data_IF_131278567827
#
_entry.id   IF_131278567827
#
_cell.length_a   1.000
_cell.length_b   1.000
_cell.length_c   1.000
_cell.angle_alpha   90.00
_cell.angle_beta   90.00
_cell.angle_gamma   90.00
#
_symmetry.space_group_name_H-M   'P 1'
#
loop_
_entity.id
_entity.type
_entity.pdbx_description
1 polymer ?
#
# COMPACT_ATOMS: atom_id res chain seq x y z
N UNK A 1 5.87 3.92 14.58
CA UNK A 1 5.51 5.27 14.30
C UNK A 1 5.75 5.88 13.24
N UNK A 2 4.62 6.35 12.54
CA UNK A 2 5.40 7.13 11.07
C UNK A 2 5.42 8.77 11.07
N UNK A 3 4.95 9.34 12.14
CA UNK A 3 5.08 10.69 13.13
C UNK A 3 4.00 11.39 11.99
N UNK A 4 3.10 10.30 11.39
CA UNK A 4 1.90 10.88 10.65
C UNK A 4 0.55 11.21 11.66
N UNK A 5 -0.70 11.28 11.27
CA UNK A 5 -2.51 11.51 11.83
C UNK A 5 -2.63 10.36 12.04
N UNK A 6 -2.07 9.79 11.38
CA UNK A 6 -3.04 8.10 11.87
C UNK A 6 -1.82 7.20 13.14
N UNK A 7 -0.98 7.28 12.75
CA UNK A 7 0.10 6.68 13.99
C UNK A 7 -0.35 7.42 15.88
N UNK A 8 -0.49 8.46 15.08
CA UNK A 8 -0.16 9.53 16.35
C UNK A 8 -1.43 9.16 17.00
N UNK A 9 -2.87 9.24 16.28
CA UNK A 9 -3.92 8.78 17.30
C UNK A 9 -4.48 7.68 17.47
N UNK A 10 -3.51 6.66 16.63
CA UNK A 10 -3.40 5.23 17.15
C UNK A 10 -2.53 4.77 18.82
N UNK A 11 -1.78 5.89 18.71
CA UNK A 11 -0.95 5.79 19.81
C UNK A 11 -1.89 6.28 20.86
N UNK A 12 -2.04 7.50 21.06
CA UNK A 12 -2.82 8.19 21.62
C UNK A 12 -4.03 7.29 22.25
N UNK A 13 -4.99 6.79 21.62
CA UNK A 13 -6.18 5.86 21.37
C UNK A 13 -5.77 4.70 22.81
N UNK A 14 -4.53 4.15 22.53
CA UNK A 14 -4.24 2.77 23.22
C UNK A 14 -4.21 2.93 24.38
N UNK A 15 -3.56 4.32 24.93
CA UNK A 15 -2.74 4.66 26.15
C UNK A 15 -4.12 4.79 26.49
N UNK A 16 -5.03 5.56 26.18
CA UNK A 16 -6.24 5.57 26.90
C UNK A 16 -7.24 4.34 27.26
N UNK A 17 -6.94 3.82 26.41
CA UNK A 17 -7.54 2.23 26.46
C UNK A 17 -6.72 1.41 27.79
N UNK A 18 -6.01 2.04 28.20
CA UNK A 18 -4.88 1.49 29.46
C UNK A 18 -3.60 0.22 29.52
N UNK A 19 -3.40 0.12 27.56
CA UNK A 19 -2.04 0.02 26.81
C UNK A 19 -1.07 1.01 27.75
N UNK A 20 0.22 -0.48 28.17
CA UNK A 20 1.14 0.56 27.67
C UNK A 20 2.08 0.33 26.49
N UNK A 21 2.04 1.55 25.75
CA UNK A 21 2.32 1.40 24.39
C UNK A 21 4.28 1.62 24.23
N UNK A 22 4.76 1.46 23.53
CA UNK A 22 5.91 1.46 22.49
C UNK A 22 5.62 2.01 21.04
N UNK A 23 6.68 3.14 20.55
CA UNK A 23 6.25 3.35 19.12
C UNK A 23 7.63 2.58 18.54
N UNK A 24 7.18 1.86 17.54
CA UNK A 24 8.65 1.67 16.54
C UNK A 24 8.38 2.39 15.07
N UNK A 25 9.52 3.13 14.70
CA UNK A 25 9.35 3.33 13.13
C UNK A 25 10.47 2.29 12.53
N UNK A 26 10.12 2.17 11.19
CA UNK A 26 10.95 1.42 10.33
C UNK A 26 11.13 2.56 9.21
N UNK A 27 12.54 2.34 9.43
CA UNK A 27 13.34 3.57 8.24
C UNK A 27 13.15 2.45 6.88
N UNK A 28 12.78 2.55 6.05
CA UNK A 28 12.37 1.57 4.93
C UNK A 28 12.80 2.16 3.70
N UNK A 29 13.07 3.87 3.52
CA UNK A 29 13.83 4.64 2.55
C UNK A 29 14.93 5.82 3.04
N UNK A 30 15.19 6.65 2.03
CA UNK A 30 16.22 7.15 2.32
C UNK A 30 15.96 8.19 2.47
N UNK A 31 13.97 8.77 2.67
CA UNK A 31 13.89 10.10 3.30
C UNK A 31 14.17 9.67 5.12
N UNK A 32 14.40 10.51 5.85
CA UNK A 32 14.25 10.49 6.98
C UNK A 32 13.44 11.78 7.59
N UNK A 33 13.02 12.91 7.38
CA UNK A 33 12.40 13.85 8.23
C UNK A 33 11.14 13.25 9.27
N UNK A 34 10.24 12.03 8.11
CA UNK A 34 9.46 11.50 9.49
C UNK A 34 10.24 10.62 10.70
N UNK A 35 11.42 10.55 10.85
CA UNK A 35 11.85 9.43 11.94
C UNK A 35 12.17 10.71 12.73
N UNK A 36 12.28 12.13 12.75
CA UNK A 36 12.80 13.27 13.23
C UNK A 36 10.96 13.95 14.05
N UNK A 37 10.10 13.45 13.32
CA UNK A 37 8.84 14.24 13.45
C UNK A 37 8.08 12.83 14.30
N UNK A 38 8.30 11.22 13.98
CA UNK A 38 8.04 10.42 15.08
C UNK A 38 9.02 10.20 16.35
N UNK A 39 10.01 10.62 16.64
CA UNK A 39 10.58 11.23 17.93
C UNK A 39 10.43 11.98 19.13
N UNK A 40 9.79 13.19 18.57
CA UNK A 40 8.97 14.24 18.86
C UNK A 40 7.71 14.07 19.41
N UNK A 41 7.11 13.92 18.48
CA UNK A 41 5.57 12.41 18.73
C UNK A 41 5.65 12.01 19.94
N UNK A 42 6.30 10.88 19.67
CA UNK A 42 7.02 10.03 21.06
C UNK A 42 7.27 10.87 22.71
N UNK A 43 8.25 11.73 21.89
CA UNK A 43 8.52 12.40 23.51
C UNK A 43 7.22 13.22 24.10
N UNK A 44 6.30 13.67 23.38
CA UNK A 44 5.51 14.78 23.59
C UNK A 44 4.13 13.92 24.24
N UNK A 45 3.89 12.45 23.64
CA UNK A 45 3.06 11.37 23.88
C UNK A 45 3.72 10.60 25.37
N UNK A 46 4.89 11.00 26.00
CA UNK A 46 5.79 9.91 26.89
C UNK A 46 5.95 8.79 27.02
N UNK A 47 6.12 8.06 24.95
CA UNK A 47 6.15 6.64 25.22
C UNK A 47 7.84 6.57 24.87
N UNK A 48 7.77 5.50 24.85
CA UNK A 48 9.63 4.34 24.70
C UNK A 48 9.22 4.75 23.09
N UNK A 49 10.84 4.88 22.25
CA UNK A 49 10.62 5.21 20.77
C UNK A 49 12.05 4.45 20.25
N UNK A 50 11.93 3.39 19.16
CA UNK A 50 12.71 2.98 18.87
C UNK A 50 12.73 3.17 16.87
N UNK A 51 14.16 2.97 16.39
CA UNK A 51 14.10 3.31 15.25
C UNK A 51 14.47 2.02 14.58
N UNK A 52 14.06 1.18 14.11
CA UNK A 52 15.02 -0.20 12.68
C UNK A 52 14.95 0.31 11.32
N UNK A 53 16.63 0.15 11.06
CA UNK A 53 16.42 0.41 9.76
C UNK A 53 16.58 -0.71 8.90
N UNK A 54 15.69 -0.61 7.60
CA UNK A 54 15.38 -1.49 7.25
C UNK A 54 15.36 -1.29 5.59
N UNK A 55 16.53 -0.28 5.31
CA UNK A 55 16.35 -0.11 3.92
C UNK A 55 16.84 -1.44 2.72
N UNK A 56 17.78 -1.57 3.27
CA UNK A 56 18.57 -2.95 2.80
C UNK A 56 17.37 -3.80 2.19
N UNK A 57 16.88 -4.65 3.05
CA UNK A 57 16.35 -6.05 2.66
C UNK A 57 14.94 -5.22 2.02
N UNK A 58 14.38 -4.09 2.35
CA UNK A 58 13.45 -3.39 1.71
C UNK A 58 13.26 -2.98 0.26
N UNK A 59 14.76 -3.05 -0.02
CA UNK A 59 15.01 -2.68 -1.79
C UNK A 59 15.03 -3.98 -2.38
N UNK A 60 15.42 -5.03 -1.72
CA UNK A 60 15.60 -6.35 -2.16
C UNK A 60 14.15 -7.13 -2.36
N UNK A 61 13.43 -6.88 -1.61
CA UNK A 61 12.09 -7.67 -1.20
C UNK A 61 10.96 -6.62 -2.15
N UNK A 62 10.87 -5.43 -1.75
CA UNK A 62 9.54 -4.58 -2.02
C UNK A 62 9.88 -4.08 -3.44
N UNK A 63 10.74 -2.92 -3.49
CA UNK A 63 11.22 -2.22 -4.37
C UNK A 63 11.72 -3.07 -6.20
N UNK A 64 12.60 -4.18 -5.46
CA UNK A 64 12.74 -5.37 -7.00
C UNK A 64 11.51 -5.83 -7.36
N UNK A 65 10.49 -6.27 -6.15
CA UNK A 65 9.32 -7.05 -7.01
C UNK A 65 8.61 -5.53 -7.40
N UNK A 66 9.03 -4.65 -7.51
CA UNK A 66 7.88 -3.55 -8.00
C UNK A 66 8.23 -3.18 -9.34
N UNK A 67 9.70 -3.36 -9.41
CA UNK A 67 10.45 -3.39 -11.02
C UNK A 67 9.93 -4.29 -11.64
N UNK A 68 10.59 -5.57 -10.97
CA UNK A 68 9.88 -6.68 -11.61
C UNK A 68 8.48 -6.79 -12.26
N UNK A 69 7.26 -6.68 -11.19
CA UNK A 69 6.30 -6.81 -11.69
C UNK A 69 5.76 -6.04 -13.26
N UNK A 70 6.41 -4.25 -13.20
CA UNK A 70 6.35 -3.78 -14.30
C UNK A 70 7.25 -4.29 -15.53
N UNK A 71 8.26 -4.52 -15.26
CA UNK A 71 9.16 -5.45 -16.37
C UNK A 71 8.46 -6.36 -17.49
N UNK A 72 7.18 -7.17 -16.53
CA UNK A 72 6.17 -8.45 -16.94
C UNK A 72 4.96 -7.74 -17.20
N UNK A 73 5.46 -6.50 -17.76
CA UNK A 73 3.38 -5.79 -17.83
C UNK A 73 2.35 -6.54 -16.73
N UNK A 74 2.80 -6.19 -15.63
CA UNK A 74 1.62 -6.43 -14.69
C UNK A 74 1.88 -5.07 -13.63
N UNK A 75 0.44 -4.70 -13.04
CA UNK A 75 0.63 -3.44 -12.26
C UNK A 75 1.04 -3.84 -10.90
N UNK A 76 2.34 -3.38 -9.98
CA UNK A 76 2.45 -4.31 -8.47
C UNK A 76 1.18 -3.23 -7.51
N UNK A 77 1.08 -4.08 -6.43
CA UNK A 77 0.47 -3.47 -5.42
C UNK A 77 1.84 -3.70 -4.33
N UNK A 78 2.99 -2.70 -4.20
CA UNK A 78 3.46 -2.96 -3.18
C UNK A 78 3.43 -3.44 -1.21
N UNK A 79 1.80 -2.24 -1.42
CA UNK A 79 1.66 -2.35 0.11
C UNK A 79 1.03 -3.93 0.50
N UNK A 80 0.59 -4.83 -0.76
CA UNK A 80 -0.20 -6.15 -0.37
C UNK A 80 1.03 -6.86 0.27
N UNK A 81 1.94 -6.82 -0.33
CA UNK A 81 3.88 -7.63 -0.09
C UNK A 81 4.26 -7.25 1.12
N UNK A 82 4.21 -5.56 1.07
CA UNK A 82 4.79 -5.13 2.15
C UNK A 82 4.35 -5.73 3.34
N UNK A 83 3.35 -5.40 3.61
CA UNK A 83 2.08 -5.91 4.97
C UNK A 83 3.25 -6.98 5.42
N UNK A 84 2.70 -8.30 4.93
CA UNK A 84 3.22 -9.39 5.44
C UNK A 84 4.25 -10.01 5.55
N UNK A 85 5.36 -9.31 4.82
CA UNK A 85 6.85 -9.44 4.69
C UNK A 85 7.49 -8.81 5.20
N UNK A 86 6.66 -7.61 5.69
CA UNK A 86 8.01 -6.47 6.32
C UNK A 86 7.16 -5.77 7.61
N UNK A 87 6.01 -5.50 6.85
CA UNK A 87 5.55 -4.31 8.44
C UNK A 87 5.18 -4.78 9.22
N UNK A 88 4.58 -6.09 9.14
CA UNK A 88 4.71 -7.14 10.32
C UNK A 88 4.63 -8.21 10.92
N UNK A 89 5.95 -8.76 10.20
CA UNK A 89 6.92 -9.13 10.63
C UNK A 89 7.86 -8.31 11.22
N UNK A 90 8.47 -7.48 11.34
CA UNK A 90 9.43 -6.52 11.65
C UNK A 90 8.22 -6.10 13.09
N UNK A 91 7.09 -5.89 12.87
CA UNK A 91 6.31 -5.41 14.60
C UNK A 91 6.15 -7.15 15.26
N UNK A 92 6.52 -8.03 15.00
CA UNK A 92 6.07 -9.03 15.52
C UNK A 92 7.19 -9.27 15.97
N UNK A 93 8.58 -9.65 15.83
CA UNK A 93 9.99 -9.88 15.96
C UNK A 93 10.27 -8.30 17.21
N UNK A 94 9.45 -7.00 16.41
CA UNK A 94 10.20 -6.25 18.07
C UNK A 94 9.20 -6.44 18.38
N UNK A 95 7.86 -6.77 18.95
CA UNK A 95 7.20 -6.90 19.75
C UNK A 95 7.79 -8.11 20.54
N UNK A 96 7.87 -9.23 20.28
CA UNK A 96 8.66 -10.30 21.07
C UNK A 96 9.60 -9.80 22.17
N UNK A 97 10.66 -8.68 21.24
CA UNK A 97 12.04 -8.43 21.85
C UNK A 97 11.55 -8.09 23.08
N UNK A 98 10.44 -6.87 22.99
CA UNK A 98 10.51 -5.77 23.84
C UNK A 98 9.06 -6.31 24.65
N UNK A 99 8.55 -7.80 25.08
CA UNK A 99 8.24 -8.51 25.89
C UNK A 99 6.48 -7.70 25.49
N UNK A 100 5.77 -7.36 24.46
CA UNK A 100 4.93 -6.77 23.53
C UNK A 100 4.01 -8.03 23.65
N UNK A 101 2.40 -8.22 23.77
CA UNK A 101 1.89 -9.21 23.68
C UNK A 101 1.02 -8.48 22.18
N UNK A 102 0.99 -7.30 22.12
CA UNK A 102 -0.07 -7.35 21.01
C UNK A 102 1.11 -5.91 19.75
N UNK A 103 0.54 -6.38 18.73
CA UNK A 103 1.01 -5.09 17.51
C UNK A 103 0.18 -4.16 17.23
N UNK A 104 0.01 -2.84 16.85
CA UNK A 104 -0.63 -2.08 16.44
C UNK A 104 -0.11 -1.39 15.52
N UNK A 105 -0.94 -0.58 14.75
CA UNK A 105 -1.15 0.08 13.04
C UNK A 105 -2.16 0.98 12.88
N UNK A 106 -2.25 2.22 12.29
CA UNK A 106 -3.10 2.82 11.99
C UNK A 106 -3.74 2.36 10.40
N UNK A 107 -3.96 1.40 10.79
CA UNK A 107 -5.06 0.75 9.55
C UNK A 107 -6.40 0.95 9.92
N UNK A 108 -7.15 1.52 8.39
CA UNK A 108 -8.51 1.63 8.89
C UNK A 108 -9.18 0.19 8.42
N UNK A 109 -9.22 -0.48 8.99
CA UNK A 109 -9.37 -1.64 9.17
C UNK A 109 -10.50 -2.40 10.61
N UNK A 110 -11.16 -3.04 10.30
CA UNK A 110 -11.33 -3.63 11.78
C UNK A 110 -11.09 -5.47 11.26
N UNK A 111 -11.03 -5.98 13.04
CA UNK A 111 -10.62 -7.23 13.17
C UNK A 111 -12.23 -8.01 14.04
N UNK A 112 -12.39 -9.24 13.47
CA UNK A 112 -13.67 -9.89 14.16
C UNK A 112 -13.28 -11.21 14.19
N UNK A 113 -13.39 -11.81 15.44
CA UNK A 113 -13.80 -13.48 15.85
C UNK A 113 -14.81 -13.90 15.60
N UNK A 114 -14.48 -15.08 14.54
CA UNK A 114 -15.88 -16.02 13.90
C UNK A 114 -15.62 -17.28 14.44
N UNK A 115 -16.15 -18.50 15.00
CA UNK A 115 -15.67 -19.52 15.27
C UNK A 115 -14.54 -19.86 15.52
N UNK A 116 -13.75 -19.04 16.51
CA UNK A 116 -12.10 -19.17 17.20
C UNK A 116 -11.14 -18.76 15.62
N UNK A 117 -11.39 -17.96 14.50
CA UNK A 117 -11.04 -17.46 13.63
C UNK A 117 -11.36 -16.13 13.52
N UNK A 118 -9.89 -15.13 13.61
CA UNK A 118 -9.44 -13.86 12.68
C UNK A 118 -9.86 -13.44 11.90
N UNK A 119 -10.40 -13.04 11.43
CA UNK A 119 -11.30 -12.05 9.82
C UNK A 119 -10.82 -10.70 9.88
N UNK A 120 -10.76 -10.05 8.67
CA UNK A 120 -10.58 -8.90 8.69
C UNK A 120 -11.50 -8.29 7.82
N UNK A 121 -11.68 -7.57 8.34
CA UNK A 121 -13.26 -6.97 7.99
C UNK A 121 -13.07 -5.35 7.64
N UNK A 122 -13.73 -4.37 6.81
CA UNK A 122 -13.79 -3.43 6.53
C UNK A 122 -14.10 -2.37 7.76
N UNK A 123 -13.01 -1.31 7.27
CA UNK A 123 -13.21 -0.30 8.18
C UNK A 123 -14.32 0.51 8.29
N UNK A 124 -14.94 1.51 8.95
CA UNK A 124 -16.42 2.76 8.79
C UNK A 124 -16.09 3.31 7.72
N UNK A 125 -14.82 3.80 7.97
CA UNK A 125 -14.46 5.08 6.64
C UNK A 125 -14.41 4.09 4.99
N UNK A 126 -15.51 4.15 4.17
CA UNK A 126 -15.26 3.47 3.19
C UNK A 126 -14.56 4.26 1.90
N UNK A 127 -13.94 5.39 2.28
CA UNK A 127 -13.31 6.18 1.54
C UNK A 127 -11.33 5.79 1.89
N UNK A 128 -11.41 5.31 3.11
CA UNK A 128 -10.06 5.21 3.76
C UNK A 128 -10.04 3.70 3.85
N UNK A 129 -10.96 2.61 3.30
CA UNK A 129 -10.94 0.99 3.94
C UNK A 129 -8.97 0.95 3.21
N UNK A 130 -8.99 -0.10 4.40
CA UNK A 130 -7.52 -0.60 4.16
C UNK A 130 -7.18 -2.22 4.41
N UNK A 131 -8.50 -2.95 4.13
CA UNK A 131 -8.73 -4.37 4.53
C UNK A 131 -8.01 -4.84 3.29
N UNK A 132 -8.19 -4.35 1.98
CA UNK A 132 -7.34 -4.99 0.94
C UNK A 132 -5.98 -5.30 0.88
N UNK A 133 -5.11 -4.39 1.68
CA UNK A 133 -3.57 -3.99 1.77
C UNK A 133 -3.37 -5.37 2.75
N UNK A 134 -4.46 -6.21 3.70
CA UNK A 134 -3.99 -7.04 4.59
C UNK A 134 -4.32 -8.38 4.27
N UNK A 135 -5.37 -8.69 3.45
CA UNK A 135 -5.56 -9.78 3.01
C UNK A 135 -4.38 -11.33 3.19
N UNK A 136 -3.22 -11.35 3.01
CA UNK A 136 -2.46 -11.95 3.30
C UNK A 136 -1.84 -12.20 4.60
N UNK A 137 -2.79 -11.58 5.79
CA UNK A 137 -2.25 -11.73 7.00
C UNK A 137 -2.61 -13.04 7.35
N UNK A 138 -1.51 -13.78 8.26
CA UNK A 138 -2.18 -15.08 8.45
C UNK A 138 -2.60 -15.00 10.09
N UNK A 139 -3.22 -16.31 10.54
CA UNK A 139 -3.78 -16.09 12.01
C UNK A 139 -2.97 -15.82 13.08
N UNK A 140 -1.65 -16.49 13.03
CA UNK A 140 -1.11 -15.95 13.83
C UNK A 140 -0.97 -14.48 14.16
N UNK A 141 -0.12 -14.10 13.18
CA UNK A 141 -0.64 -12.38 13.18
C UNK A 141 -2.05 -11.57 13.52
N UNK A 142 -3.10 -12.08 12.70
CA UNK A 142 -3.92 -11.49 13.21
C UNK A 142 -4.53 -11.31 14.59
N UNK A 143 -3.93 -12.52 15.00
CA UNK A 143 -4.69 -12.66 16.86
C UNK A 143 -4.05 -11.62 17.62
N UNK A 144 -2.49 -11.24 17.14
CA UNK A 144 -1.54 -10.54 18.00
C UNK A 144 -1.82 -8.86 17.41
N UNK A 145 -2.96 -8.29 16.30
CA UNK A 145 -2.98 -7.47 15.61
C UNK A 145 -3.90 -6.26 16.20
N UNK A 146 -3.83 -5.02 16.88
CA UNK A 146 -4.90 -3.71 16.94
C UNK A 146 -4.68 -2.50 16.09
N UNK A 147 -6.40 -2.43 15.40
CA UNK A 147 -6.73 -1.67 14.28
C UNK A 147 -7.79 -0.68 14.64
N UNK A 148 -6.75 0.56 15.60
CA UNK A 148 -7.71 1.44 16.52
C UNK A 148 -8.46 2.35 15.72
N UNK A 149 -8.29 2.63 14.64
CA UNK A 149 -8.95 3.15 13.98
C UNK A 149 -9.97 2.83 12.86
N UNK A 150 -10.35 1.50 12.82
CA UNK A 150 -11.12 0.62 12.02
C UNK A 150 -12.70 1.08 12.59
N UNK A 151 -12.64 1.82 13.19
CA UNK A 151 -14.03 2.28 14.26
C UNK A 151 -14.36 3.87 13.49
N UNK A 152 -13.72 4.56 12.90
CA UNK A 152 -13.34 5.88 12.65
C UNK A 152 -13.71 6.60 11.15
N UNK A 153 -13.93 7.06 11.06
CA UNK A 153 -13.48 8.35 10.11
C UNK A 153 -12.70 8.88 9.93
N UNK A 154 -11.80 9.56 8.73
CA UNK A 154 -11.01 10.57 8.76
C UNK A 154 -11.01 11.30 9.59
N UNK A 155 -12.14 12.46 9.42
CA UNK A 155 -12.64 13.26 9.88
C UNK A 155 -12.74 13.49 11.36
N UNK A 156 -13.42 12.43 12.12
CA UNK A 156 -13.07 11.96 13.61
C UNK A 156 -11.77 11.96 13.93
N UNK A 157 -10.72 10.99 13.47
CA UNK A 157 -9.70 11.04 13.71
C UNK A 157 -8.68 12.37 13.92
N UNK A 158 -9.07 13.25 12.74
CA UNK A 158 -8.53 14.66 12.74
C UNK A 158 -8.93 15.72 14.22
N UNK A 159 -10.20 15.31 14.10
CA UNK A 159 -10.92 15.97 15.31
C UNK A 159 -10.57 15.36 17.05
N UNK A 160 -10.60 14.12 17.15
CA UNK A 160 -9.65 13.70 18.13
C UNK A 160 -7.98 14.39 18.39
N UNK A 161 -7.48 14.31 17.77
CA UNK A 161 -6.22 15.14 17.40
C UNK A 161 -6.20 16.00 17.72
N UNK A 162 -7.19 16.77 17.53
CA UNK A 162 -7.46 18.26 17.99
C UNK A 162 -7.64 18.65 19.59
N UNK A 163 -8.74 17.74 19.63
CA UNK A 163 -9.04 17.61 20.82
C UNK A 163 -8.02 17.55 22.07
N UNK A 164 -6.89 16.54 21.63
CA UNK A 164 -5.73 16.09 22.65
C UNK A 164 -4.55 17.59 22.35
N UNK A 165 -4.49 18.58 21.66
CA UNK A 165 -3.85 19.43 22.06
C UNK A 165 -2.67 19.64 20.05
N UNK A 166 -2.84 17.98 19.36
CA UNK A 166 -2.31 18.19 18.42
C UNK A 166 -2.64 18.79 17.02
N UNK A 167 -3.15 19.71 17.35
CA UNK A 167 -3.57 20.95 16.41
C UNK A 167 -2.84 21.34 14.87
N UNK A 168 -1.96 21.02 14.86
CA UNK A 168 -1.06 21.39 13.93
C UNK A 168 -0.78 19.70 12.88
N UNK A 169 -0.69 19.05 13.80
CA UNK A 169 -0.94 17.51 13.33
C UNK A 169 -2.17 17.04 12.68
N UNK A 170 -3.33 17.58 13.48
CA UNK A 170 -4.57 17.51 12.85
C UNK A 170 -4.55 17.86 11.03
N UNK A 171 -3.96 18.84 10.96
CA UNK A 171 -4.12 19.53 9.44
C UNK A 171 -3.37 19.28 8.44
N UNK A 172 -2.22 18.29 8.62
CA UNK A 172 -1.51 17.42 7.79
C UNK A 172 -2.16 17.02 6.84
N UNK A 173 -1.03 17.51 5.57
CA UNK A 173 -1.81 16.40 4.39
C UNK A 173 -1.61 14.73 4.53
N UNK A 174 -2.07 14.20 3.84
CA UNK A 174 -2.14 12.70 3.31
C UNK A 174 -1.26 12.05 1.94
N UNK A 175 -0.23 11.47 2.96
CA UNK A 175 0.54 10.59 1.51
C UNK A 175 -0.70 9.76 0.72
N UNK A 176 -0.93 10.16 -0.69
CA UNK A 176 -1.80 9.44 -1.24
C UNK A 176 -0.73 8.50 -1.70
N UNK A 177 0.81 8.32 -2.06
CA UNK A 177 0.94 7.64 -3.20
C UNK A 177 2.13 6.22 -2.37
N UNK A 178 2.83 5.65 -2.97
CA UNK A 178 3.73 4.54 -2.58
C UNK A 178 4.73 5.09 -1.48
N UNK A 179 5.22 4.83 -0.77
CA UNK A 179 6.34 6.01 0.41
C UNK A 179 7.54 5.87 -0.10
N UNK A 180 7.96 4.91 -1.45
CA UNK A 180 9.38 4.97 -1.84
C UNK A 180 9.15 5.73 -3.57
N UNK A 181 8.28 6.22 -3.33
CA UNK A 181 7.72 6.47 -4.90
C UNK A 181 7.47 8.64 -4.67
N UNK A 182 8.68 8.81 -4.94
CA UNK A 182 8.58 10.73 -5.27
C UNK A 182 7.98 11.27 -6.92
N UNK A 183 6.90 11.45 -7.20
CA UNK A 183 5.98 12.07 -8.10
C UNK A 183 5.73 11.06 -9.48
N UNK A 184 6.15 10.59 -10.51
CA UNK A 184 5.77 9.50 -11.32
C UNK A 184 6.73 8.85 -11.24
N UNK A 185 6.16 7.48 -11.09
CA UNK A 185 6.37 6.21 -11.37
C UNK A 185 7.59 5.75 -12.46
N UNK A 186 7.09 6.22 -13.55
CA UNK A 186 7.83 6.21 -14.76
C UNK A 186 9.45 6.67 -14.48
N UNK A 187 9.72 7.68 -13.74
CA UNK A 187 10.49 8.45 -13.71
C UNK A 187 11.58 7.29 -12.46
N UNK A 188 10.95 7.00 -11.52
CA UNK A 188 11.21 6.26 -10.85
C UNK A 188 11.79 5.10 -11.12
N UNK A 189 11.13 4.07 -12.52
CA UNK A 189 11.74 3.15 -12.98
C UNK A 189 12.75 3.12 -13.87
N UNK A 190 12.89 4.23 -14.51
CA UNK A 190 14.50 4.83 -15.57
C UNK A 190 15.38 5.10 -14.46
N UNK A 191 15.09 5.46 -13.33
CA UNK A 191 16.27 5.96 -12.10
C UNK A 191 16.93 4.41 -11.48
N UNK A 192 15.81 3.67 -11.20
CA UNK A 192 16.41 2.48 -10.80
C UNK A 192 16.93 1.21 -11.69
N UNK A 193 16.15 1.50 -13.19
CA UNK A 193 16.75 0.62 -14.00
C UNK A 193 17.24 1.50 -14.92
N UNK A 194 17.83 1.86 -15.40
CA UNK A 194 18.88 2.87 -16.80
C UNK A 194 18.69 1.98 -17.90
N UNK A 195 18.13 1.07 -17.68
CA UNK A 195 18.34 -0.20 -19.48
C UNK A 195 17.28 0.07 -19.87
N UNK A 196 16.04 0.25 -19.02
CA UNK A 196 14.49 -0.06 -19.23
C UNK A 196 14.12 0.54 -20.80
N UNK A 197 14.62 1.76 -20.80
CA UNK A 197 14.52 1.95 -22.39
C UNK A 197 15.13 1.86 -23.49
N UNK A 198 16.45 0.90 -23.32
CA UNK A 198 17.21 0.36 -24.13
C UNK A 198 16.95 -0.98 -24.39
N UNK A 199 16.24 -1.97 -23.45
CA UNK A 199 16.12 -2.78 -23.45
C UNK A 199 15.08 -3.48 -24.42
N UNK A 200 13.78 -2.38 -23.90
CA UNK A 200 12.33 -2.50 -24.58
C UNK A 200 12.23 -2.05 -24.98
N UNK A 201 12.49 -0.43 -25.00
CA UNK A 201 12.23 0.68 -26.09
C UNK A 201 10.77 1.14 -26.44
N UNK A 202 10.48 1.56 -27.83
CA UNK A 202 9.30 1.77 -28.22
C UNK A 202 8.12 0.50 -28.32
N UNK A 203 7.71 0.55 -28.65
CA UNK A 203 5.84 -0.20 -29.11
C UNK A 203 4.93 0.59 -29.49
N UNK A 204 4.14 -0.46 -29.88
CA UNK A 204 2.71 0.00 -30.44
C UNK A 204 1.48 -0.21 -29.69
N UNK A 205 0.46 1.14 -29.68
CA UNK A 205 -0.86 1.09 -29.53
C UNK A 205 -1.35 -0.02 -30.54
N UNK A 206 -2.47 -0.98 -29.93
CA UNK A 206 -3.14 -1.72 -30.84
C UNK A 206 -4.73 -1.58 -30.80
N UNK A 207 -5.27 -1.69 -31.64
CA UNK A 207 -6.67 -2.30 -31.26
C UNK A 207 -6.88 -3.50 -31.03
N UNK A 208 -8.34 -3.83 -30.64
CA UNK A 208 -8.61 -5.16 -30.13
C UNK A 208 -8.37 -6.43 -31.12
N UNK A 209 -8.36 -5.42 -32.83
CA UNK A 209 -8.20 -6.43 -33.61
C UNK A 209 -6.57 -6.69 -33.93
N UNK A 210 -5.78 -5.63 -33.19
CA UNK A 210 -4.49 -5.85 -34.10
C UNK A 210 -3.66 -5.08 -34.68
N UNK A 211 -5.03 -3.30 -34.98
CA UNK A 211 -4.11 -2.81 -35.89
C UNK A 211 -3.56 -1.89 -35.11
N UNK A 212 -2.19 -1.70 -35.79
CA UNK A 212 -1.63 -0.55 -34.89
C UNK A 212 -1.82 0.81 -35.18
N UNK A 213 -2.25 1.79 -33.78
CA UNK A 213 -2.70 3.14 -33.58
C UNK A 213 -1.57 4.03 -33.71
N UNK A 214 -0.61 3.58 -33.03
CA UNK A 214 0.31 5.06 -32.66
C UNK A 214 1.33 3.80 -31.67
N UNK A 215 2.42 5.25 -31.70
CA UNK A 215 3.77 4.20 -31.15
C UNK A 215 3.63 5.06 -29.34
N UNK A 216 4.23 4.21 -28.50
CA UNK A 216 4.60 4.03 -27.33
C UNK A 216 5.99 3.89 -26.63
N UNK A 217 6.06 4.60 -25.28
CA UNK A 217 7.55 4.93 -25.24
C UNK A 217 7.74 3.57 -24.65
N UNK A 218 7.01 2.25 -24.25
CA UNK A 218 7.65 1.03 -23.94
C UNK A 218 6.20 0.41 -22.95
N UNK A 219 5.86 -0.48 -23.06
CA UNK A 219 4.45 -1.01 -22.16
C UNK A 219 4.84 -0.88 -20.50
N UNK A 220 5.57 -0.97 -19.89
CA UNK A 220 5.79 -0.79 -18.70
C UNK A 220 5.34 0.69 -17.92
N UNK A 221 5.31 1.53 -19.28
CA UNK A 221 4.85 3.06 -18.63
C UNK A 221 3.40 3.18 -18.62
N UNK A 222 2.64 2.09 -18.75
CA UNK A 222 0.95 1.72 -19.20
C UNK A 222 0.48 0.85 -18.18
N UNK A 223 -0.65 1.25 -17.69
CA UNK A 223 -1.43 0.39 -16.08
C UNK A 223 -2.79 0.37 -17.03
N UNK A 224 -3.26 -1.47 -16.91
CA UNK A 224 -4.25 -1.81 -17.10
C UNK A 224 -5.45 -0.26 -16.48
N UNK A 225 -6.60 0.15 -17.61
CA UNK A 225 -7.41 1.13 -17.20
C UNK A 225 -7.09 2.88 -17.16
N UNK A 226 -5.98 2.52 -17.75
CA UNK A 226 -5.39 4.14 -17.16
C UNK A 226 -6.06 5.14 -18.71
N UNK A 227 -6.21 6.05 -19.00
CA UNK A 227 -7.48 6.50 -19.85
C UNK A 227 -6.61 7.80 -19.97
N UNK A 228 -5.29 8.53 -18.79
CA UNK A 228 -4.92 9.88 -19.23
C UNK A 228 -3.30 9.59 -19.54
N UNK A 229 -2.66 10.76 -20.04
CA UNK A 229 -0.95 10.45 -21.34
C UNK A 229 -0.67 9.10 -21.20
N UNK A 230 -1.58 8.60 -22.23
CA UNK A 230 -1.87 7.84 -23.56
C UNK A 230 -0.60 8.32 -25.16
N UNK A 231 -0.96 9.91 -24.89
CA UNK A 231 -0.12 10.71 -26.00
C UNK A 231 -0.32 10.41 -27.35
N UNK A 232 -1.91 10.05 -27.25
CA UNK A 232 -2.42 9.38 -28.36
C UNK A 232 -3.50 9.91 -28.95
N UNK A 233 -3.74 10.92 -29.90
CA UNK A 233 -5.26 11.27 -30.58
C UNK A 233 -6.08 10.27 -31.23
N UNK A 234 -7.22 9.53 -31.01
CA UNK A 234 -7.99 8.92 -31.52
C UNK A 234 -9.39 9.25 -31.79
N UNK A 235 -9.39 10.62 -31.43
CA UNK A 235 -10.81 11.13 -31.64
C UNK A 235 -11.68 10.95 -30.49
N UNK A 236 -12.01 9.77 -30.03
CA UNK A 236 -12.51 9.46 -28.64
C UNK A 236 -11.90 8.95 -27.28
N UNK A 237 -12.28 8.64 -25.82
CA UNK A 237 -11.22 8.38 -25.15
C UNK A 237 -11.54 6.52 -25.33
N UNK A 238 -10.12 6.68 -25.17
CA UNK A 238 -9.93 5.07 -24.73
C UNK A 238 -9.11 4.74 -23.52
N UNK A 239 -8.80 3.50 -23.15
CA UNK A 239 -7.84 3.23 -22.14
C UNK A 239 -7.66 1.96 -22.53
N UNK A 240 -6.31 1.32 -21.73
CA UNK A 240 -5.33 0.68 -21.63
C UNK A 240 -6.54 -0.76 -21.05
N UNK A 241 -6.74 -1.44 -21.89
CA UNK A 241 -7.13 -2.74 -21.87
C UNK A 241 -6.72 -3.94 -21.46
N UNK A 242 -5.43 -4.01 -22.23
CA UNK A 242 -3.86 -5.26 -22.13
C UNK A 242 -2.44 -4.87 -21.90
N UNK A 243 -1.82 -5.04 -21.42
CA UNK A 243 -0.43 -5.20 -21.96
C UNK A 243 0.21 -6.26 -22.58
N UNK A 244 1.08 -6.30 -23.41
CA UNK A 244 1.59 -7.59 -23.84
C UNK A 244 3.27 -7.22 -23.86
N UNK A 245 4.02 -7.86 -23.27
CA UNK A 245 5.43 -7.72 -22.74
C UNK A 245 6.31 -8.39 -24.25
N UNK A 246 5.71 -9.45 -24.07
CA UNK A 246 6.85 -10.19 -25.57
C UNK A 246 6.65 -9.42 -26.98
N UNK A 247 5.17 -8.95 -27.09
CA UNK A 247 5.18 -7.97 -28.36
C UNK A 247 5.46 -6.53 -28.23
N UNK A 248 5.59 -6.12 -27.06
CA UNK A 248 5.64 -4.97 -26.85
C UNK A 248 4.35 -3.81 -27.25
N UNK A 249 3.08 -4.33 -26.80
CA UNK A 249 2.53 -3.48 -27.43
C UNK A 249 1.36 -3.47 -26.01
N UNK A 250 0.15 -2.32 -26.26
CA UNK A 250 -0.33 -2.08 -25.52
C UNK A 250 -1.72 -1.60 -26.35
N UNK A 251 -2.65 -2.73 -25.85
CA UNK A 251 -3.97 -2.26 -26.58
C UNK A 251 -5.14 -1.81 -25.73
N UNK A 252 -5.60 -0.85 -26.88
CA UNK A 252 -6.28 0.18 -26.62
C UNK A 252 -7.90 -0.03 -26.60
N UNK A 253 -8.66 0.06 -25.77
CA UNK A 253 -10.09 0.06 -26.57
C UNK A 253 -11.00 1.33 -25.60
N UNK A 254 -12.64 0.95 -25.43
CA UNK A 254 -13.36 1.84 -24.92
C UNK A 254 -13.64 1.15 -23.56
N UNK A 255 -14.49 1.82 -22.35
CA UNK A 255 -14.82 1.50 -21.35
C UNK A 255 -15.43 -0.10 -21.07
N UNK A 256 -16.26 0.24 -22.01
CA UNK A 256 -17.48 -1.12 -21.86
C UNK A 256 -16.55 -2.64 -21.84
N UNK A 257 -15.23 -2.17 -22.44
CA UNK A 257 -14.10 -3.54 -22.87
C UNK A 257 -13.31 -3.76 -21.72
N UNK A 258 -13.47 -2.79 -20.60
CA UNK A 258 -12.82 -3.10 -19.46
C UNK A 258 -13.35 -4.16 -18.24
N UNK A 259 -14.77 -4.12 -18.62
CA UNK A 259 -15.20 -4.99 -17.92
C UNK A 259 -15.54 -6.38 -17.59
N UNK A 260 -15.11 -7.06 -16.83
CA UNK A 260 -14.65 -8.42 -16.69
C UNK A 260 -15.82 -8.97 -15.66
N UNK A 261 -15.89 -10.45 -15.97
CA UNK A 261 -17.18 -11.15 -15.72
C UNK A 261 -16.77 -12.11 -14.44
N UNK A 262 -15.39 -12.43 -14.77
CA UNK A 262 -14.90 -13.30 -13.17
C UNK A 262 -13.31 -12.46 -13.60
N UNK A 263 -12.76 -13.31 -12.16
CA UNK A 263 -11.40 -12.88 -11.43
C UNK A 263 -10.47 -14.24 -11.60
N UNK A 264 -9.35 -14.40 -12.03
CA UNK A 264 -8.65 -15.87 -11.97
C UNK A 264 -8.04 -15.38 -10.41
N UNK A 265 -7.94 -16.09 -9.31
CA UNK A 265 -7.15 -15.76 -8.39
C UNK A 265 -6.52 -17.35 -8.00
N UNK A 266 -5.17 -16.75 -7.60
CA UNK A 266 -4.33 -18.10 -7.33
C UNK A 266 -4.09 -17.84 -6.08
N UNK A 267 -3.25 -18.98 -5.40
CA UNK A 267 -2.72 -19.36 -3.92
C UNK A 267 -4.04 -19.06 -3.26
N UNK A 268 -5.21 -18.79 -2.73
CA UNK A 268 -6.32 -18.51 -2.44
C UNK A 268 -6.03 -18.58 -1.48
N UNK A 269 -5.99 -18.30 0.12
CA UNK A 269 -6.19 -18.23 1.86
C UNK A 269 -7.79 -18.43 1.78
N UNK A 270 -8.05 -19.56 1.60
CA UNK A 270 -9.68 -20.13 2.74
C UNK A 270 -9.90 -20.71 3.87
N UNK A 271 -10.38 -19.60 5.05
CA UNK A 271 -10.39 -19.98 6.06
C UNK A 271 -11.70 -20.81 6.83
N UNK A 272 -12.78 -20.89 5.63
CA UNK A 272 -13.63 -21.87 5.58
C UNK A 272 -14.40 -22.12 4.31
N UNK A 273 -13.93 -23.61 4.07
CA UNK A 273 -15.02 -23.39 2.58
C UNK A 273 -16.38 -23.76 2.81
N UNK A 274 -17.21 -23.46 3.57
CA UNK A 274 -18.58 -23.55 3.40
C UNK A 274 -19.46 -22.17 3.33
N UNK A 275 -18.23 -20.88 3.30
CA UNK A 275 -18.63 -20.01 2.94
C UNK A 275 -18.52 -19.59 1.52
N UNK A 276 -17.80 -20.10 0.66
CA UNK A 276 -17.68 -20.27 -0.46
C UNK A 276 -18.87 -20.40 -1.65
N UNK A 277 -19.88 -20.77 -1.12
CA UNK A 277 -20.47 -21.44 -1.26
C UNK A 277 -21.84 -20.69 -1.84
#
# INVERSE_FOLDING_TARGET
MSGGIDSSATCLMLQEQGYEVVGLTMRVWEKDDFIADAKELAQKIGVEHYVVDERVPFKEVVVKNFMDEYRHGRTPNPCVLCNPLFKFRILLEWADKLGCQYIATGHYSKLEERNGQMYIVRGEDEGKDQSYFLWRLGQAVLRRCLFPLGGYNKLQVREYLNSKGFVAKSREGESMEVCFIEGDYRDFLRKYDPQIDEEIGEGWFVSHDGVKLGRHKGFPYYTVGQRKGLEIALGKPMYVLKLNPEKNTVMLGEAEQLKTEYMLLEQAQITDEAELL
#
